data_IF_297663542926
#
_entry.id   IF_297663542926
#
_cell.length_a   1.000
_cell.length_b   1.000
_cell.length_c   1.000
_cell.angle_alpha   90.00
_cell.angle_beta   90.00
_cell.angle_gamma   90.00
#
_symmetry.space_group_name_H-M   'P 1'
#
loop_
_entity.id
_entity.type
_entity.pdbx_description
1 polymer ?
#
# COMPACT_ATOMS: atom_id res chain seq x y z
N UNK A 1 23.26 -8.72 17.94
CA UNK A 1 23.64 -7.30 17.01
C UNK A 1 24.95 -7.49 17.21
N UNK A 2 26.00 -7.78 16.31
CA UNK A 2 27.27 -7.35 17.04
C UNK A 2 27.67 -6.35 16.17
N UNK A 3 28.41 -5.14 16.52
CA UNK A 3 29.56 -4.23 16.26
C UNK A 3 30.85 -4.25 16.12
N UNK A 4 31.72 -4.05 15.33
CA UNK A 4 33.33 -4.22 15.99
C UNK A 4 33.72 -2.76 15.65
N UNK A 5 34.50 -2.04 16.11
CA UNK A 5 35.13 -0.69 16.06
C UNK A 5 36.37 -0.59 16.59
N UNK A 6 37.39 -0.09 15.62
CA UNK A 6 38.44 0.52 16.09
C UNK A 6 38.75 1.82 16.58
N UNK A 7 39.86 1.93 17.33
CA UNK A 7 40.36 2.60 18.37
C UNK A 7 40.42 4.03 17.45
N UNK A 8 40.92 3.96 16.22
CA UNK A 8 40.48 4.98 15.18
C UNK A 8 40.12 5.72 14.77
N UNK A 9 38.42 5.37 15.10
CA UNK A 9 37.32 5.88 15.15
C UNK A 9 36.77 6.88 16.12
N UNK A 10 37.88 6.98 17.31
CA UNK A 10 37.05 8.06 18.38
C UNK A 10 37.49 9.38 17.70
N UNK A 11 37.64 9.53 16.68
CA UNK A 11 38.50 11.16 15.99
C UNK A 11 37.08 12.37 15.85
N UNK A 12 36.10 10.88 15.84
CA UNK A 12 34.72 11.65 15.76
C UNK A 12 33.50 11.19 16.58
N UNK A 13 33.62 10.97 17.49
CA UNK A 13 32.40 10.78 18.52
C UNK A 13 30.97 10.15 17.93
N UNK A 14 30.43 11.62 17.71
CA UNK A 14 29.10 11.48 16.72
C UNK A 14 28.85 10.50 15.89
N UNK A 15 30.18 10.10 14.79
CA UNK A 15 29.77 9.17 13.76
C UNK A 15 30.38 7.69 14.48
N UNK A 16 31.10 7.70 15.07
CA UNK A 16 31.15 6.68 15.91
C UNK A 16 30.00 5.32 16.09
N UNK A 17 29.10 6.91 17.24
CA UNK A 17 27.80 6.25 17.85
C UNK A 17 26.86 5.73 16.77
N UNK A 18 26.76 6.22 15.70
CA UNK A 18 26.02 6.14 14.41
C UNK A 18 26.25 4.79 13.78
N UNK A 19 27.83 4.66 14.00
CA UNK A 19 28.07 3.65 12.92
C UNK A 19 27.64 2.10 13.96
N UNK A 20 27.29 2.51 14.98
CA UNK A 20 26.76 0.67 15.91
C UNK A 20 25.19 0.51 15.59
N UNK A 21 25.24 -0.51 15.00
CA UNK A 21 23.82 -0.93 14.54
C UNK A 21 22.65 -0.90 15.72
N UNK A 22 21.65 -0.39 16.09
CA UNK A 22 20.87 0.29 16.82
C UNK A 22 20.86 1.12 17.85
N UNK A 23 22.09 1.74 17.79
CA UNK A 23 22.46 2.63 18.36
C UNK A 23 21.00 4.00 18.23
N UNK A 24 19.90 4.15 17.44
CA UNK A 24 18.94 4.53 17.75
C UNK A 24 18.04 4.19 18.83
N UNK A 25 18.16 2.91 19.61
CA UNK A 25 17.20 2.45 20.25
C UNK A 25 17.96 2.40 21.86
N UNK A 26 19.54 2.85 21.83
CA UNK A 26 20.45 3.51 23.27
C UNK A 26 19.32 4.83 23.88
N UNK A 27 19.43 4.50 24.47
CA UNK A 27 18.92 5.70 25.91
C UNK A 27 20.14 6.66 25.88
N UNK A 28 19.60 7.72 25.81
CA UNK A 28 20.55 8.72 25.49
C UNK A 28 21.68 8.94 26.78
N UNK A 29 21.40 8.56 27.94
CA UNK A 29 22.69 8.56 29.31
C UNK A 29 23.68 7.11 28.72
N UNK A 30 23.19 6.10 28.14
CA UNK A 30 24.03 5.46 27.96
C UNK A 30 25.41 5.54 26.36
N UNK A 31 24.83 6.06 25.89
CA UNK A 31 25.50 7.02 24.54
C UNK A 31 26.78 7.25 24.58
N UNK A 32 26.81 8.65 25.55
CA UNK A 32 27.48 8.98 26.06
C UNK A 32 29.16 8.04 26.63
N UNK A 33 28.59 7.14 27.45
CA UNK A 33 29.21 6.21 28.10
C UNK A 33 29.64 5.18 27.25
N UNK A 34 29.02 4.59 26.38
CA UNK A 34 29.68 3.56 25.23
C UNK A 34 31.15 4.21 24.59
N UNK A 35 30.90 5.61 24.16
CA UNK A 35 31.68 6.52 24.17
C UNK A 35 32.93 6.35 24.43
N UNK A 36 33.28 6.90 25.96
CA UNK A 36 33.96 6.88 26.57
C UNK A 36 34.97 5.69 27.12
N UNK A 37 33.94 4.45 27.23
CA UNK A 37 34.55 3.46 27.36
C UNK A 37 35.74 2.93 25.98
N UNK A 38 34.99 3.25 24.79
CA UNK A 38 35.85 3.27 23.86
C UNK A 38 37.01 3.55 23.61
N UNK A 39 36.82 4.88 23.89
CA UNK A 39 37.92 6.07 23.39
C UNK A 39 38.78 6.42 24.78
N UNK A 40 38.68 5.74 25.80
CA UNK A 40 39.41 5.35 27.00
C UNK A 40 39.06 6.88 27.89
N UNK A 41 38.32 7.98 27.27
CA UNK A 41 38.23 9.18 28.15
C UNK A 41 38.00 9.35 29.34
N UNK A 42 36.87 8.04 29.98
CA UNK A 42 36.61 8.28 30.95
C UNK A 42 36.86 6.90 32.27
N UNK A 43 36.40 6.90 33.41
CA UNK A 43 36.98 5.61 33.94
C UNK A 43 36.26 4.36 34.22
N UNK A 44 35.47 4.32 32.97
CA UNK A 44 34.19 3.01 32.89
C UNK A 44 35.27 1.61 32.30
N UNK A 45 35.68 1.31 32.62
CA UNK A 45 36.41 -0.25 32.08
C UNK A 45 35.61 -0.86 31.10
N UNK A 46 34.49 -1.40 32.11
CA UNK A 46 33.03 -2.27 31.29
C UNK A 46 31.95 -1.22 31.12
N UNK A 47 31.40 -2.02 30.20
CA UNK A 47 30.08 -1.06 30.05
C UNK A 47 29.27 -2.42 29.70
N UNK A 48 27.71 -2.66 30.35
CA UNK A 48 26.89 -3.84 30.65
C UNK A 48 25.63 -3.02 30.90
N UNK A 49 24.39 -3.06 30.10
CA UNK A 49 23.48 -2.29 30.62
C UNK A 49 22.51 -2.71 29.23
N UNK A 50 20.89 -2.68 30.50
CA UNK A 50 19.71 -3.48 30.10
C UNK A 50 18.99 -2.53 30.16
N UNK A 51 18.12 -2.05 29.15
CA UNK A 51 16.55 -1.20 29.57
C UNK A 51 15.44 -2.19 28.69
N UNK A 52 14.22 -1.57 28.84
CA UNK A 52 12.53 -1.94 28.41
C UNK A 52 12.16 -1.23 27.68
N UNK A 53 11.78 -1.19 26.72
CA UNK A 53 10.49 -0.81 25.90
C UNK A 53 9.51 -0.72 26.40
N UNK A 54 8.85 0.36 26.97
CA UNK A 54 7.04 0.25 27.01
C UNK A 54 6.52 0.67 25.83
N UNK A 55 5.20 0.21 25.85
CA UNK A 55 4.02 0.33 25.00
C UNK A 55 2.83 0.66 25.71
N UNK A 56 3.04 2.34 25.78
CA UNK A 56 2.45 2.85 27.16
C UNK A 56 2.31 2.71 28.34
N UNK A 57 1.68 1.11 28.51
CA UNK A 57 1.88 0.95 30.13
C UNK A 57 2.47 -0.66 29.71
N UNK A 58 2.39 -1.61 28.57
CA UNK A 58 2.54 -2.86 28.53
C UNK A 58 4.15 -2.81 28.19
N UNK A 59 4.91 -4.00 28.57
CA UNK A 59 6.43 -3.81 28.13
C UNK A 59 6.29 -4.72 27.08
N UNK A 60 6.71 -3.86 25.63
CA UNK A 60 6.87 -4.12 24.71
C UNK A 60 7.97 -5.34 24.06
N UNK A 61 9.25 -4.63 24.59
CA UNK A 61 10.67 -5.19 24.22
C UNK A 61 11.26 -4.81 25.32
N UNK A 62 12.87 -5.77 25.54
CA UNK A 62 14.07 -5.44 26.54
C UNK A 62 14.92 -5.58 25.56
N UNK A 63 15.91 -4.56 25.72
CA UNK A 63 17.35 -4.07 24.79
C UNK A 63 18.66 -4.49 26.10
N UNK A 64 19.39 -5.26 25.50
CA UNK A 64 20.90 -5.62 26.68
C UNK A 64 22.25 -4.99 25.83
N UNK A 65 23.04 -4.28 25.92
CA UNK A 65 24.36 -3.64 25.60
C UNK A 65 25.38 -4.21 26.77
N UNK A 66 26.20 -4.81 25.99
CA UNK A 66 27.58 -4.69 26.37
C UNK A 66 28.49 -4.53 25.31
N UNK A 67 29.93 -4.38 26.01
CA UNK A 67 30.91 -4.29 25.34
C UNK A 67 32.37 -5.60 25.95
N UNK A 68 32.92 -5.70 24.55
CA UNK A 68 33.83 -7.12 25.37
C UNK A 68 34.93 -6.05 24.19
N UNK A 69 36.49 -6.47 24.85
CA UNK A 69 37.59 -5.68 24.50
C UNK A 69 38.27 -6.95 23.44
N UNK A 70 38.77 -6.76 22.00
CA UNK A 70 39.38 -7.57 20.99
C UNK A 70 37.65 -8.05 19.69
N UNK A 71 38.10 -7.98 18.97
CA UNK A 71 37.43 -8.86 17.63
C UNK A 71 36.71 -10.08 17.36
N UNK A 72 35.77 -10.19 18.38
CA UNK A 72 34.68 -11.61 18.52
C UNK A 72 34.40 -11.90 16.80
N UNK A 73 34.50 -11.18 16.41
CA UNK A 73 33.76 -11.31 14.34
C UNK A 73 34.55 -12.28 14.27
N UNK A 74 35.99 -11.76 13.80
CA UNK A 74 36.70 -12.91 13.25
C UNK A 74 37.30 -13.77 14.38
N UNK A 75 37.44 -13.47 15.65
CA UNK A 75 38.28 -14.48 16.37
C UNK A 75 39.45 -14.29 16.69
N UNK A 76 39.85 -12.86 15.88
CA UNK A 76 41.40 -11.95 16.79
C UNK A 76 41.21 -11.70 17.84
N UNK A 77 42.49 -11.20 18.34
CA UNK A 77 43.12 -10.68 19.26
C UNK A 77 43.22 -8.59 19.24
N UNK A 78 42.41 -8.51 18.13
CA UNK A 78 43.14 -7.54 17.56
C UNK A 78 42.47 -6.52 18.52
N UNK A 79 43.23 -5.00 19.15
CA UNK A 79 43.25 -3.81 19.93
C UNK A 79 41.57 -3.03 19.38
N UNK A 80 40.79 -3.44 18.96
CA UNK A 80 39.27 -3.08 18.78
C UNK A 80 38.21 -3.62 20.28
N UNK A 81 37.08 -2.88 19.71
CA UNK A 81 36.11 -3.45 20.48
C UNK A 81 34.86 -4.10 19.33
N UNK A 82 34.53 -5.15 20.29
CA UNK A 82 33.30 -5.71 20.05
C UNK A 82 32.15 -5.22 20.91
N UNK A 83 31.23 -4.90 20.52
CA UNK A 83 29.69 -4.47 20.95
C UNK A 83 28.63 -5.12 20.72
N UNK A 84 27.68 -5.62 21.67
CA UNK A 84 26.83 -6.28 21.76
C UNK A 84 25.49 -5.62 22.21
N UNK A 85 24.58 -6.02 21.03
CA UNK A 85 23.14 -5.55 21.07
C UNK A 85 22.23 -6.30 21.21
N UNK A 86 21.70 -6.71 21.73
CA UNK A 86 20.24 -7.67 21.99
C UNK A 86 19.34 -6.92 22.19
N UNK A 87 17.92 -7.15 20.90
CA UNK A 87 16.71 -6.81 21.30
C UNK A 87 16.01 -8.07 21.18
N UNK A 88 14.80 -8.22 22.59
CA UNK A 88 13.95 -9.32 23.02
C UNK A 88 12.96 -8.79 23.44
N UNK A 89 11.71 -9.18 22.52
CA UNK A 89 10.54 -8.75 22.65
C UNK A 89 9.99 -9.40 23.88
N UNK A 90 9.10 -8.51 24.38
CA UNK A 90 8.53 -8.90 25.86
C UNK A 90 7.82 -10.53 25.87
N UNK A 91 8.00 -11.55 26.98
CA UNK A 91 7.57 -12.80 26.88
C UNK A 91 5.81 -12.24 27.04
N UNK A 92 5.13 -12.33 26.30
CA UNK A 92 4.06 -11.93 26.36
C UNK A 92 3.24 -13.63 27.02
N UNK A 93 1.88 -13.44 27.58
CA UNK A 93 0.87 -14.71 28.54
C UNK A 93 0.90 -15.32 27.15
N UNK A 94 0.61 -16.52 27.46
CA UNK A 94 -0.09 -17.96 26.21
C UNK A 94 -1.33 -17.52 25.56
N UNK A 95 -2.21 -17.00 26.73
CA UNK A 95 -3.60 -16.57 26.09
C UNK A 95 -3.79 -15.99 25.34
N UNK A 96 -2.98 -14.67 25.39
CA UNK A 96 -2.44 -13.62 24.24
C UNK A 96 -1.70 -13.70 23.03
N UNK A 97 -0.73 -15.20 23.17
CA UNK A 97 -0.32 -15.45 22.32
C UNK A 97 -1.12 -16.62 21.37
N UNK A 98 -2.27 -16.92 21.90
CA UNK A 98 -3.44 -17.91 21.01
C UNK A 98 -4.68 -16.98 20.31
N UNK A 99 -5.07 -15.60 21.08
CA UNK A 99 -5.53 -14.67 20.70
C UNK A 99 -5.43 -14.10 19.51
N UNK A 100 -3.98 -13.42 19.50
CA UNK A 100 -2.98 -13.15 18.16
C UNK A 100 -3.07 -13.89 17.31
N UNK A 101 -2.79 -15.74 17.66
CA UNK A 101 -2.21 -16.40 16.75
C UNK A 101 -4.17 -16.70 15.81
N UNK A 102 -5.02 -16.78 16.24
CA UNK A 102 -6.52 -17.23 16.36
C UNK A 102 -6.98 -15.53 15.09
N UNK A 103 -6.12 -14.64 15.64
CA UNK A 103 -6.78 -13.01 14.85
C UNK A 103 -5.94 -12.82 13.92
N UNK A 104 -4.71 -13.64 13.61
CA UNK A 104 -4.17 -13.52 12.41
C UNK A 104 -4.59 -14.53 11.35
N UNK A 105 -5.01 -15.84 12.11
CA UNK A 105 -5.69 -16.98 10.63
C UNK A 105 -6.80 -16.18 10.49
N UNK A 106 -8.04 -15.60 11.58
CA UNK A 106 -8.44 -14.77 10.73
C UNK A 106 -8.49 -13.59 9.75
N UNK A 107 -7.43 -12.68 9.74
CA UNK A 107 -6.76 -11.68 8.91
C UNK A 107 -6.41 -12.37 7.33
N UNK A 108 -5.98 -13.61 7.37
CA UNK A 108 -5.83 -14.65 6.18
C UNK A 108 -7.08 -14.50 5.72
N UNK A 109 -7.74 -15.34 6.53
CA UNK A 109 -9.09 -15.91 5.79
C UNK A 109 -10.17 -14.93 5.45
N UNK A 110 -10.46 -14.05 6.15
CA UNK A 110 -11.60 -12.92 5.87
C UNK A 110 -11.25 -11.84 4.93
N UNK A 111 -10.15 -11.57 4.33
CA UNK A 111 -9.79 -10.90 2.73
C UNK A 111 -9.84 -12.09 1.86
N UNK A 112 -9.35 -13.48 1.63
CA UNK A 112 -9.45 -14.37 0.97
C UNK A 112 -11.13 -14.45 0.94
N UNK A 113 -12.11 -14.63 1.61
CA UNK A 113 -13.58 -14.77 1.45
C UNK A 113 -14.11 -13.57 0.52
N UNK A 114 -13.49 -12.47 1.08
CA UNK A 114 -14.14 -11.39 0.89
C UNK A 114 -13.63 -11.13 -0.74
N UNK A 115 -12.66 -11.44 -1.42
CA UNK A 115 -11.95 -11.53 -2.18
C UNK A 115 -12.92 -12.44 -3.26
N UNK A 116 -13.23 -14.02 -3.09
CA UNK A 116 -13.93 -14.57 -3.19
C UNK A 116 -15.89 -14.38 -3.81
N UNK A 117 -15.85 -13.54 -2.16
CA UNK A 117 -17.11 -13.40 -2.76
C UNK A 117 -17.83 -12.30 -3.24
N UNK A 118 -16.96 -10.92 -3.42
CA UNK A 118 -17.39 -9.58 -3.70
C UNK A 118 -16.78 -9.50 -5.27
N UNK A 119 -15.54 -9.99 -5.33
CA UNK A 119 -15.22 -10.14 -6.91
C UNK A 119 -14.99 -11.39 -7.57
N UNK A 120 -13.97 -12.79 -7.49
CA UNK A 120 -14.02 -14.06 -8.21
C UNK A 120 -15.36 -14.60 -8.77
N UNK A 121 -16.41 -14.48 -7.66
CA UNK A 121 -17.64 -15.34 -7.79
C UNK A 121 -18.42 -14.55 -8.89
N UNK A 122 -18.06 -12.97 -8.87
CA UNK A 122 -18.44 -12.17 -9.94
C UNK A 122 -18.18 -11.76 -11.55
N UNK A 123 -17.28 -12.17 -11.24
CA UNK A 123 -16.03 -12.85 -12.78
C UNK A 123 -16.75 -13.66 -13.39
N UNK A 124 -16.67 -14.83 -12.17
CA UNK A 124 -17.58 -16.51 -13.03
C UNK A 124 -18.90 -15.74 -13.46
N UNK A 125 -19.80 -15.25 -13.11
CA UNK A 125 -20.80 -15.30 -13.09
C UNK A 125 -20.54 -13.89 -14.57
N UNK A 126 -19.81 -12.81 -15.20
CA UNK A 126 -19.69 -12.58 -15.81
C UNK A 126 -19.50 -13.73 -17.38
N UNK A 127 -18.29 -14.42 -17.22
CA UNK A 127 -17.95 -15.35 -17.99
C UNK A 127 -19.27 -16.50 -18.52
N UNK A 128 -20.02 -16.53 -17.49
CA UNK A 128 -21.12 -17.43 -17.76
C UNK A 128 -22.11 -16.71 -18.16
N UNK A 129 -22.81 -15.55 -18.01
CA UNK A 129 -23.70 -14.48 -18.76
C UNK A 129 -22.81 -14.34 -20.48
N UNK A 130 -21.88 -13.99 -20.76
CA UNK A 130 -21.41 -13.52 -21.78
C UNK A 130 -21.09 -14.80 -22.74
N UNK A 131 -21.09 -15.94 -21.80
CA UNK A 131 -20.94 -17.35 -22.58
C UNK A 131 -22.31 -17.47 -23.43
N UNK A 132 -23.19 -17.13 -22.65
CA UNK A 132 -24.83 -17.49 -22.87
C UNK A 132 -25.37 -16.90 -23.40
N UNK A 133 -25.33 -15.31 -23.48
CA UNK A 133 -26.30 -14.62 -24.27
C UNK A 133 -25.48 -13.67 -25.11
N UNK A 134 -24.00 -14.18 -25.27
CA UNK A 134 -23.32 -12.80 -26.03
C UNK A 134 -23.50 -11.20 -25.73
N UNK A 135 -22.40 -10.43 -25.87
CA UNK A 135 -22.44 -8.78 -25.87
C UNK A 135 -23.47 -8.34 -27.24
N UNK A 136 -22.66 -8.91 -28.39
CA UNK A 136 -23.00 -8.67 -29.81
C UNK A 136 -23.31 -9.31 -30.63
N UNK A 137 -23.93 -9.07 -31.73
CA UNK A 137 -24.11 -10.21 -32.70
C UNK A 137 -22.86 -10.15 -33.64
N UNK A 138 -21.96 -9.22 -33.74
CA UNK A 138 -20.86 -9.06 -34.71
C UNK A 138 -19.66 -9.91 -34.55
N UNK A 139 -19.89 -10.53 -32.71
CA UNK A 139 -18.62 -11.23 -32.04
C UNK A 139 -19.08 -13.18 -31.93
N UNK A 140 -18.13 -13.56 -32.09
CA UNK A 140 -18.28 -15.15 -32.19
C UNK A 140 -17.03 -15.62 -31.02
N UNK A 141 -16.42 -15.03 -30.71
CA UNK A 141 -15.27 -14.93 -29.45
C UNK A 141 -14.89 -14.04 -28.93
N UNK A 142 -15.27 -14.38 -27.41
CA UNK A 142 -15.21 -13.53 -25.94
C UNK A 142 -13.68 -13.68 -25.34
N UNK A 143 -13.21 -12.36 -25.38
CA UNK A 143 -11.72 -12.44 -24.03
C UNK A 143 -12.15 -11.92 -22.69
N UNK A 144 -12.06 -12.15 -21.41
CA UNK A 144 -12.06 -11.10 -20.41
C UNK A 144 -10.97 -11.24 -19.42
N UNK A 145 -10.23 -10.08 -19.64
CA UNK A 145 -9.16 -10.06 -18.95
C UNK A 145 -9.59 -9.06 -17.54
N UNK A 146 -9.41 -9.96 -16.24
CA UNK A 146 -9.64 -9.46 -14.96
C UNK A 146 -8.97 -8.80 -14.73
N UNK A 147 -9.60 -7.45 -14.15
CA UNK A 147 -9.11 -6.50 -13.02
C UNK A 147 -8.08 -6.74 -12.08
N UNK A 148 -7.82 -5.72 -11.28
CA UNK A 148 -6.53 -5.64 -10.02
C UNK A 148 -7.96 -5.86 -9.12
N UNK A 149 -8.38 -6.93 -8.10
CA UNK A 149 -9.57 -6.34 -7.11
C UNK A 149 -9.11 -5.77 -6.17
N UNK A 150 -7.65 -5.36 -5.69
CA UNK A 150 -7.04 -4.65 -4.48
C UNK A 150 -7.92 -3.60 -4.35
N UNK A 151 -8.33 -3.26 -4.82
CA UNK A 151 -9.75 -1.76 -4.99
C UNK A 151 -11.00 -2.11 -4.26
N UNK A 152 -11.32 -2.76 -4.44
CA UNK A 152 -12.40 -3.83 -3.69
C UNK A 152 -12.16 -4.31 -2.41
N UNK A 153 -11.09 -5.25 -2.01
CA UNK A 153 -10.95 -5.04 -0.84
C UNK A 153 -10.45 -4.04 0.09
N UNK A 154 -9.66 -3.24 -0.08
CA UNK A 154 -9.01 -2.44 0.73
C UNK A 154 -10.54 -1.21 0.95
N UNK A 155 -11.71 -1.20 0.02
CA UNK A 155 -12.81 0.05 0.52
C UNK A 155 -13.56 -0.76 1.83
N UNK A 156 -13.20 -2.24 2.23
CA UNK A 156 -14.02 -2.37 3.16
C UNK A 156 -13.51 -1.62 4.42
N UNK A 157 -13.98 -0.67 5.12
CA UNK A 157 -13.59 -0.33 6.65
C UNK A 157 -13.27 -0.84 7.47
N UNK A 158 -14.18 -1.85 7.82
CA UNK A 158 -13.22 -3.44 9.18
C UNK A 158 -12.69 -4.18 8.77
N UNK A 159 -12.07 -4.17 7.61
CA UNK A 159 -10.93 -4.58 7.45
C UNK A 159 -9.80 -4.18 7.19
N UNK A 160 -9.64 -2.55 6.96
CA UNK A 160 -8.72 -1.70 7.19
C UNK A 160 -8.46 -1.51 8.98
N UNK A 161 -9.45 -1.49 9.18
CA UNK A 161 -9.53 -1.07 10.92
C UNK A 161 -9.02 -2.51 11.75
N UNK A 162 -9.04 -3.45 11.20
CA UNK A 162 -8.70 -4.81 12.01
C UNK A 162 -7.19 -5.03 11.46
N UNK A 163 -6.66 -4.65 9.99
CA UNK A 163 -5.36 -4.62 10.29
C UNK A 163 -4.31 -3.39 10.94
N UNK A 164 -4.61 -2.11 11.03
CA UNK A 164 -4.23 -0.95 11.75
C UNK A 164 -3.95 -1.19 13.47
N UNK A 165 -5.38 -2.17 14.00
CA UNK A 165 -5.20 -2.92 15.00
C UNK A 165 -4.04 -3.56 15.42
N UNK A 166 -4.10 -4.76 14.58
CA UNK A 166 -2.92 -6.24 13.75
C UNK A 166 -1.86 -5.01 14.32
N UNK A 167 -1.44 -4.02 13.68
CA UNK A 167 0.04 -3.35 13.62
C UNK A 167 0.03 -2.85 14.83
N UNK A 168 -0.36 -1.90 15.41
CA UNK A 168 -0.88 -1.27 16.89
C UNK A 168 -0.37 -2.89 18.05
N UNK A 169 -0.83 -3.51 17.58
CA UNK A 169 -1.26 -4.86 18.90
C UNK A 169 0.63 -5.57 18.74
N UNK A 170 1.30 -5.55 17.61
CA UNK A 170 2.19 -5.99 17.57
C UNK A 170 3.71 -5.18 16.59
N UNK A 171 3.90 -3.81 17.50
CA UNK A 171 4.67 -2.83 17.67
C UNK A 171 6.15 -3.30 18.33
N UNK A 172 6.09 -4.74 19.11
CA UNK A 172 7.26 -4.84 19.21
C UNK A 172 8.16 -5.55 17.77
N UNK A 173 7.05 -5.80 16.92
CA UNK A 173 7.73 -6.56 16.29
C UNK A 173 8.35 -5.48 14.96
N UNK A 174 7.73 -4.44 14.92
CA UNK A 174 8.02 -3.39 14.14
C UNK A 174 9.66 -2.72 14.40
N UNK A 175 9.64 -2.45 15.83
CA UNK A 175 10.97 -2.05 16.50
C UNK A 175 12.25 -3.39 15.93
N UNK A 176 11.98 -4.77 16.35
CA UNK A 176 12.18 -5.72 15.92
C UNK A 176 12.61 -5.46 14.26
N UNK A 177 12.16 -5.49 13.18
CA UNK A 177 12.06 -5.08 11.66
C UNK A 177 13.33 -3.71 11.91
N UNK A 178 12.91 -2.74 12.23
CA UNK A 178 13.60 -1.55 12.15
C UNK A 178 15.43 -1.89 12.26
N UNK A 179 15.44 -2.49 13.45
CA UNK A 179 16.57 -2.98 13.91
C UNK A 179 17.04 -3.81 13.03
N UNK A 180 17.04 -4.74 11.85
CA UNK A 180 16.74 -5.75 11.19
C UNK A 180 17.29 -4.90 9.39
N UNK A 181 16.48 -4.05 9.26
CA UNK A 181 16.72 -2.67 8.72
C UNK A 181 18.59 -2.01 8.51
N UNK A 182 18.50 -1.42 9.91
CA UNK A 182 20.14 -1.60 9.62
C UNK A 182 21.25 -2.57 9.62
N UNK A 183 20.85 -3.88 9.39
CA UNK A 183 21.92 -4.82 8.81
C UNK A 183 21.89 -5.31 7.88
N UNK A 184 22.33 -4.19 6.51
CA UNK A 184 22.81 -4.20 5.71
C UNK A 184 23.51 -5.14 5.04
N UNK A 185 24.05 -5.83 5.64
CA UNK A 185 25.32 -6.98 5.70
C UNK A 185 25.38 -8.47 5.20
N UNK A 186 23.59 -8.42 5.24
CA UNK A 186 22.44 -9.70 5.10
C UNK A 186 21.65 -8.86 4.07
N UNK A 187 21.45 -9.08 2.68
CA UNK A 187 20.85 -8.30 2.24
C UNK A 187 18.98 -9.14 2.56
N UNK A 188 19.81 -10.49 2.72
CA UNK A 188 18.06 -11.29 2.68
C UNK A 188 17.14 -11.11 4.24
N UNK A 189 18.07 -10.63 4.88
CA UNK A 189 17.19 -10.15 6.27
C UNK A 189 16.66 -8.86 6.40
N UNK A 190 17.89 -7.88 5.32
CA UNK A 190 16.90 -6.66 5.52
C UNK A 190 15.80 -6.40 4.32
N UNK A 191 15.63 -7.38 3.37
CA UNK A 191 14.46 -7.67 2.66
C UNK A 191 13.45 -8.08 3.16
N UNK A 192 13.73 -9.15 4.07
CA UNK A 192 12.20 -9.33 4.94
C UNK A 192 11.85 -8.69 5.35
N UNK A 193 12.90 -7.57 6.46
CA UNK A 193 12.42 -6.37 7.10
C UNK A 193 11.66 -5.43 6.34
N UNK A 194 11.88 -5.01 5.31
CA UNK A 194 11.24 -4.02 4.51
C UNK A 194 9.89 -5.12 3.76
N UNK A 195 10.08 -5.78 3.84
CA UNK A 195 8.55 -6.82 3.56
C UNK A 195 7.52 -6.72 4.80
N UNK A 196 8.00 -6.69 5.71
CA UNK A 196 7.24 -6.80 6.67
C UNK A 196 7.24 -5.79 7.23
N UNK A 197 7.59 -4.22 7.21
CA UNK A 197 7.16 -2.91 7.21
C UNK A 197 6.62 -2.45 5.86
N UNK A 198 5.96 -3.16 4.87
CA UNK A 198 5.04 -3.07 3.82
C UNK A 198 3.73 -3.26 4.46
N UNK A 199 3.53 -3.67 5.17
CA UNK A 199 2.37 -4.41 6.12
C UNK A 199 1.76 -2.70 6.96
N UNK A 200 1.93 -1.42 6.97
CA UNK A 200 1.98 -0.07 7.54
C UNK A 200 0.60 0.03 6.28
N UNK A 201 0.66 -0.26 5.28
CA UNK A 201 -0.01 -0.29 4.05
C UNK A 201 -1.71 0.38 4.17
N UNK A 202 -1.65 -0.64 5.12
CA UNK A 202 -2.98 -0.59 5.80
C UNK A 202 -3.57 0.65 6.72
N UNK A 203 -2.66 1.35 6.78
CA UNK A 203 -2.59 2.78 7.50
C UNK A 203 -3.05 3.76 6.80
N UNK A 204 -2.61 3.55 5.69
CA UNK A 204 -2.58 4.42 4.59
C UNK A 204 -3.98 4.29 3.33
N UNK A 205 -4.48 2.65 3.60
CA UNK A 205 -5.61 2.71 3.01
C UNK A 205 -6.88 2.86 4.30
N UNK A 206 -6.62 2.64 5.89
CA UNK A 206 -7.90 3.57 6.34
C UNK A 206 -7.66 4.84 6.40
N UNK A 207 -6.73 5.69 6.37
CA UNK A 207 -6.53 7.08 5.58
C UNK A 207 -7.38 7.63 4.57
N UNK A 208 -7.50 6.41 3.50
CA UNK A 208 -8.04 6.95 2.46
C UNK A 208 -10.03 6.47 2.82
N UNK A 209 -10.01 5.75 3.18
CA UNK A 209 -11.46 4.96 3.98
C UNK A 209 -11.92 6.38 4.73
N UNK A 210 -11.30 7.00 5.60
CA UNK A 210 -11.62 8.29 6.32
C UNK A 210 -11.64 9.37 5.87
N UNK A 211 -10.54 9.68 5.06
CA UNK A 211 -10.91 10.56 3.79
C UNK A 211 -12.58 10.96 2.74
N UNK A 212 -12.77 9.56 2.41
CA UNK A 212 -14.04 9.54 1.88
C UNK A 212 -15.06 9.78 2.63
N UNK A 213 -15.40 8.80 3.91
CA UNK A 213 -16.42 8.87 4.87
C UNK A 213 -16.44 10.39 5.14
N UNK A 214 -15.51 11.47 5.23
CA UNK A 214 -15.32 12.75 5.98
C UNK A 214 -15.81 13.75 4.49
N UNK A 215 -15.14 13.01 2.91
CA UNK A 215 -16.12 13.79 2.21
C UNK A 215 -16.88 13.74 2.00
N UNK A 216 -18.01 12.27 2.22
CA UNK A 216 -19.45 11.97 1.66
C UNK A 216 -20.27 13.11 2.98
N UNK A 217 -19.42 12.55 4.70
CA UNK A 217 -20.51 13.62 5.71
C UNK A 217 -20.05 15.51 5.28
N UNK A 218 -19.20 15.55 4.74
CA UNK A 218 -18.76 17.23 4.83
C UNK A 218 -18.72 17.48 3.28
N UNK A 219 -19.73 17.14 2.14
CA UNK A 219 -19.46 17.79 1.22
C UNK A 219 -18.72 18.24 0.45
N UNK A 220 -17.31 18.05 0.51
CA UNK A 220 -16.11 18.77 0.43
C UNK A 220 -15.69 18.46 -0.99
N UNK A 221 -15.49 19.62 -1.48
CA UNK A 221 -14.89 20.04 -3.00
C UNK A 221 -14.29 18.93 -3.62
N UNK A 222 -14.50 18.93 -5.11
CA UNK A 222 -13.97 18.21 -6.36
C UNK A 222 -12.45 17.76 -6.28
N UNK A 223 -11.38 18.40 -5.45
CA UNK A 223 -10.31 18.74 -5.39
C UNK A 223 -9.19 17.20 -5.08
N UNK A 224 -9.87 16.32 -4.56
CA UNK A 224 -9.33 14.64 -4.22
C UNK A 224 -9.15 13.79 -5.59
N UNK A 225 -8.67 14.14 -6.21
CA UNK A 225 -8.22 12.71 -7.11
C UNK A 225 -8.02 11.50 -6.51
N UNK A 226 -8.66 10.35 -7.05
CA UNK A 226 -8.65 9.04 -6.40
C UNK A 226 -6.95 8.43 -6.18
N UNK A 227 -6.32 8.10 -5.11
CA UNK A 227 -5.36 7.43 -5.47
C UNK A 227 -5.37 5.76 -5.90
N UNK A 228 -4.44 5.51 -6.51
CA UNK A 228 -3.93 4.00 -7.35
C UNK A 228 -3.60 3.39 -5.92
N UNK A 229 -4.61 2.31 -5.60
CA UNK A 229 -3.78 1.35 -4.18
C UNK A 229 -2.57 0.82 -4.65
N UNK A 230 -2.20 0.49 -6.14
CA UNK A 230 -0.89 -0.32 -5.84
C UNK A 230 0.26 0.87 -6.23
N UNK A 231 0.19 2.67 -6.40
CA UNK A 231 1.09 3.21 -6.54
C UNK A 231 1.11 3.49 -5.16
N UNK A 232 0.08 3.14 -3.88
CA UNK A 232 -0.07 3.50 -2.70
C UNK A 232 0.69 2.67 -2.07
N UNK A 233 0.76 1.66 -2.32
CA UNK A 233 1.53 0.51 -2.07
C UNK A 233 2.86 0.46 -2.06
N UNK A 234 3.08 0.41 -3.26
CA UNK A 234 4.89 0.65 -3.78
C UNK A 234 5.30 2.05 -2.84
N UNK A 235 4.88 3.11 -3.23
CA UNK A 235 4.97 4.32 -1.96
C UNK A 235 5.01 4.10 -0.19
N UNK A 236 3.94 3.32 0.53
CA UNK A 236 4.37 3.16 1.42
C UNK A 236 5.85 1.75 1.83
N UNK A 237 5.92 0.77 1.03
CA UNK A 237 6.83 0.04 0.86
C UNK A 237 8.21 0.71 1.06
N UNK A 238 8.50 1.55 -0.02
CA UNK A 238 9.41 2.18 0.21
C UNK A 238 9.70 3.74 0.65
N UNK A 239 8.92 3.99 1.46
CA UNK A 239 8.64 4.82 2.87
C UNK A 239 8.71 3.96 3.99
N UNK A 240 8.03 3.16 4.73
CA UNK A 240 8.05 2.05 5.63
C UNK A 240 9.98 1.47 5.50
N UNK A 241 10.10 1.02 4.40
CA UNK A 241 11.60 0.33 4.48
C UNK A 241 12.18 1.11 4.67
N UNK A 242 12.57 1.73 3.03
CA UNK A 242 13.71 2.41 2.80
C UNK A 242 14.65 3.47 2.94
N UNK A 243 13.29 4.25 3.16
CA UNK A 243 13.26 5.94 4.07
C UNK A 243 13.34 5.18 5.25
N UNK A 244 12.79 4.62 6.38
CA UNK A 244 13.32 4.40 7.49
C UNK A 244 15.02 3.91 7.58
N UNK A 245 14.99 3.47 7.07
CA UNK A 245 17.15 2.38 6.53
C UNK A 245 17.73 4.35 6.68
N UNK A 246 17.40 5.27 5.78
CA UNK A 246 17.97 5.87 5.24
C UNK A 246 17.88 6.96 6.91
N UNK A 247 16.69 6.89 7.71
CA UNK A 247 16.63 7.57 8.77
C UNK A 247 17.19 7.34 9.97
N UNK A 248 17.50 6.50 9.95
CA UNK A 248 18.59 5.70 10.59
C UNK A 248 19.81 6.13 10.69
N UNK A 249 20.52 6.57 9.20
CA UNK A 249 21.61 6.84 8.86
C UNK A 249 21.81 8.40 9.54
N UNK A 250 20.73 9.01 9.15
CA UNK A 250 21.13 10.70 10.04
C UNK A 250 21.01 10.92 11.51
N UNK A 251 22.40 11.57 11.58
CA UNK A 251 22.41 11.74 13.51
C UNK A 251 21.44 12.25 13.92
N UNK A 252 20.42 13.45 13.50
CA UNK A 252 19.80 14.44 13.92
C UNK A 252 18.31 13.75 14.16
N UNK A 253 18.18 13.28 13.03
CA UNK A 253 16.76 12.49 13.28
C UNK A 253 16.89 11.34 14.32
N UNK A 254 17.79 10.12 14.14
CA UNK A 254 18.16 9.84 15.49
C UNK A 254 17.92 9.90 16.86
N UNK A 255 18.58 11.30 17.19
CA UNK A 255 18.30 11.95 18.03
C UNK A 255 16.82 12.91 18.69
N UNK A 256 15.93 12.96 17.51
CA UNK A 256 14.83 13.23 17.44
C UNK A 256 14.08 11.73 18.35
N UNK A 257 14.14 10.57 17.50
CA UNK A 257 13.41 9.68 17.84
C UNK A 257 13.98 9.11 19.45
N UNK A 258 15.52 9.47 19.64
CA UNK A 258 15.62 9.07 21.31
C UNK A 258 14.79 10.53 21.96
N UNK A 259 15.20 11.06 21.94
CA UNK A 259 14.11 12.05 22.41
C UNK A 259 12.83 12.21 22.67
N UNK A 260 12.25 11.36 21.28
CA UNK A 260 10.71 10.93 21.54
C UNK A 260 10.50 9.85 22.64
N UNK A 261 11.67 8.98 22.67
CA UNK A 261 11.55 7.74 23.93
C UNK A 261 11.96 7.89 24.78
N UNK A 262 12.35 9.25 25.21
CA UNK A 262 13.17 9.46 26.18
C UNK A 262 12.03 10.50 27.17
N UNK A 263 10.72 10.69 26.65
CA UNK A 263 10.03 11.66 26.95
C UNK A 263 9.13 10.93 28.35
N UNK A 264 8.96 9.86 28.21
CA UNK A 264 8.67 9.03 29.62
C UNK A 264 9.67 7.98 29.63
N UNK A 265 10.22 8.63 30.66
CA UNK A 265 11.39 7.55 30.90
C UNK A 265 11.28 6.59 32.29
N UNK A 266 11.89 5.79 33.07
CA UNK A 266 12.01 5.65 34.13
C UNK A 266 12.99 5.56 34.92
N UNK A 267 14.05 6.25 35.45
CA UNK A 267 15.17 6.18 36.05
C UNK A 267 15.15 5.60 37.36
N UNK A 268 16.59 4.55 37.49
CA UNK A 268 17.29 3.68 38.49
C UNK A 268 17.52 4.95 40.09
N UNK A 269 18.01 4.17 40.83
CA UNK A 269 18.17 5.37 42.12
C UNK A 269 19.51 5.83 41.83
N UNK A 270 20.43 5.60 40.60
CA UNK A 270 21.92 5.61 40.61
C UNK A 270 21.66 6.76 39.29
N UNK A 271 20.27 6.88 38.87
CA UNK A 271 19.78 8.28 37.59
C UNK A 271 20.13 7.35 36.36
N UNK A 272 20.07 6.15 36.40
CA UNK A 272 20.28 5.36 35.07
C UNK A 272 18.85 5.02 34.41
N UNK A 273 18.82 5.48 33.11
CA UNK A 273 17.76 5.17 32.25
C UNK A 273 17.40 3.81 32.40
N UNK A 274 15.96 3.10 32.62
CA UNK A 274 16.14 1.74 32.73
C UNK A 274 14.38 1.09 31.81
N UNK A 275 13.71 2.31 31.85
CA UNK A 275 12.59 2.17 30.41
C UNK A 275 12.37 3.62 30.40
N UNK A 276 12.39 3.09 28.82
CA UNK A 276 11.60 4.40 27.79
C UNK A 276 10.36 3.76 27.05
N UNK A 277 9.61 4.58 26.08
CA UNK A 277 8.31 4.75 25.72
C UNK A 277 8.25 4.65 24.41
N UNK A 278 7.54 3.50 23.17
CA UNK A 278 8.26 3.46 22.09
C UNK A 278 6.79 4.57 21.54
N UNK A 279 5.59 4.90 22.38
CA UNK A 279 4.52 5.20 21.81
C UNK A 279 4.59 6.20 20.89
N UNK A 280 5.24 7.41 21.19
CA UNK A 280 5.53 8.30 20.47
C UNK A 280 6.10 8.18 18.86
N UNK A 281 7.60 7.48 19.27
CA UNK A 281 8.09 6.96 17.88
C UNK A 281 6.94 6.50 16.81
N UNK A 282 6.75 5.34 17.31
CA UNK A 282 5.44 4.16 16.42
C UNK A 282 4.13 5.76 16.31
N UNK A 283 3.69 6.30 17.02
CA UNK A 283 2.62 7.59 16.02
C UNK A 283 3.47 7.93 15.00
N UNK A 284 4.53 8.71 15.22
CA UNK A 284 4.65 9.81 14.67
C UNK A 284 5.34 8.58 13.04
N UNK A 285 5.75 7.41 13.21
CA UNK A 285 5.87 6.55 11.77
C UNK A 285 4.99 6.41 11.66
N UNK A 286 3.98 6.17 11.93
CA UNK A 286 2.26 5.74 11.53
C UNK A 286 1.59 6.78 10.75
N UNK A 287 1.74 8.28 11.67
CA UNK A 287 1.56 9.37 11.08
C UNK A 287 2.12 9.57 9.69
N UNK A 288 3.13 9.62 9.12
CA UNK A 288 4.11 9.68 8.74
C UNK A 288 3.29 8.54 7.22
N UNK A 289 3.16 7.53 7.73
CA UNK A 289 2.63 6.51 6.54
C UNK A 289 0.82 6.90 6.00
N UNK A 290 0.30 7.15 7.24
CA UNK A 290 -0.80 8.10 7.14
C UNK A 290 -1.17 9.11 6.46
N UNK A 291 0.21 9.83 5.68
CA UNK A 291 0.28 11.24 5.23
C UNK A 291 0.09 10.91 4.07
N UNK A 292 1.35 9.90 3.65
CA UNK A 292 1.53 9.12 2.21
C UNK A 292 0.09 9.51 0.99
N UNK A 293 -0.91 8.88 1.21
CA UNK A 293 -2.08 9.56 0.07
C UNK A 293 -2.46 10.91 -0.15
N UNK A 294 -2.41 11.91 0.76
CA UNK A 294 -1.98 13.33 0.79
C UNK A 294 -0.73 13.44 -0.22
N UNK A 295 -0.18 12.86 0.11
CA UNK A 295 1.61 13.10 -0.85
C UNK A 295 1.46 12.52 -2.15
N UNK A 296 0.63 12.04 -2.32
CA UNK A 296 0.08 11.19 -3.42
C UNK A 296 -0.29 12.29 -4.43
N UNK A 297 -1.26 13.30 -3.76
CA UNK A 297 -1.80 14.62 -5.02
C UNK A 297 -0.74 15.36 -5.04
N UNK A 298 0.18 15.93 -4.52
CA UNK A 298 1.22 16.75 -4.76
C UNK A 298 2.09 16.21 -5.69
N UNK A 299 2.38 14.98 -5.83
CA UNK A 299 2.89 13.93 -7.07
C UNK A 299 2.51 14.04 -8.10
N UNK A 300 0.77 13.68 -7.74
CA UNK A 300 -0.01 13.89 -9.79
C UNK A 300 -0.35 15.23 -9.87
N UNK A 301 -0.07 16.55 -9.50
CA UNK A 301 -0.06 17.74 -9.22
C UNK A 301 1.12 18.31 -10.11
N UNK A 302 2.55 17.48 -9.85
CA UNK A 302 3.38 17.96 -10.69
C UNK A 302 3.33 17.56 -12.34
N UNK A 303 3.87 18.98 -13.05
CA UNK A 303 3.42 18.73 -14.89
C UNK A 303 4.24 17.77 -15.00
N UNK A 304 5.62 17.29 -14.86
CA UNK A 304 6.45 16.00 -14.83
C UNK A 304 5.53 14.46 -15.17
N UNK A 305 4.67 14.40 -14.34
CA UNK A 305 3.77 13.16 -13.76
C UNK A 305 2.64 13.26 -14.45
N UNK A 306 2.26 14.37 -15.24
CA UNK A 306 1.06 14.38 -16.12
C UNK A 306 1.39 14.05 -17.33
N UNK A 307 3.01 14.11 -17.60
CA UNK A 307 3.37 13.61 -18.90
C UNK A 307 4.16 12.46 -19.15
N UNK A 308 4.28 11.55 -17.72
CA UNK A 308 4.34 10.21 -17.83
C UNK A 308 3.20 9.07 -17.15
N UNK A 309 2.18 9.95 -16.61
CA UNK A 309 1.01 9.06 -16.73
C UNK A 309 -0.22 8.96 -17.65
N UNK A 310 0.52 9.45 -18.99
CA UNK A 310 -0.27 9.00 -20.08
C UNK A 310 0.49 8.92 -21.05
N UNK A 311 0.63 7.90 -21.19
CA UNK A 311 0.72 6.65 -22.40
C UNK A 311 -0.97 6.05 -23.04
N UNK A 312 -1.69 7.46 -23.17
CA UNK A 312 -2.64 6.46 -23.97
C UNK A 312 -1.80 5.79 -24.66
N UNK A 313 -1.72 4.05 -24.01
CA UNK A 313 -1.61 3.30 -25.06
C UNK A 313 -2.85 2.93 -25.98
N UNK A 314 -3.25 3.66 -27.10
CA UNK A 314 -3.94 3.39 -27.97
C UNK A 314 -3.18 2.10 -28.69
N UNK A 315 -3.61 0.93 -28.70
CA UNK A 315 -3.13 -0.13 -29.02
C UNK A 315 -3.66 0.59 -30.66
N UNK A 316 -2.39 0.68 -31.29
CA UNK A 316 -2.60 0.88 -32.83
C UNK A 316 -2.31 -0.51 -33.60
N UNK A 317 -2.94 -1.65 -33.57
CA UNK A 317 -3.16 -2.52 -34.29
C UNK A 317 -1.41 -3.12 -34.39
N UNK A 318 -1.80 -4.30 -33.94
CA UNK A 318 -0.51 -5.14 -34.36
C UNK A 318 -0.99 -6.32 -35.07
N UNK A 319 -1.19 -6.87 -36.29
CA UNK A 319 -1.64 -7.89 -36.67
C UNK A 319 -0.50 -8.91 -36.18
N UNK A 320 -1.35 -10.52 -35.86
CA UNK A 320 -0.21 -11.36 -34.78
C UNK A 320 0.57 -12.27 -35.94
N UNK A 321 1.70 -12.40 -34.54
CA UNK A 321 2.48 -13.42 -35.34
C UNK A 321 2.21 -14.42 -34.09
N UNK A 322 1.71 -15.16 -34.63
CA UNK A 322 1.42 -17.30 -33.68
C UNK A 322 2.09 -17.52 -33.37
N UNK A 323 1.94 -17.71 -31.74
CA UNK A 323 2.18 -18.79 -31.33
C UNK A 323 1.10 -19.25 -29.82
N UNK A 324 0.93 -20.44 -29.76
CA UNK A 324 0.21 -21.45 -29.40
C UNK A 324 -0.12 -21.16 -27.88
N UNK A 325 -0.22 -22.71 -27.13
CA UNK A 325 -1.24 -22.02 -25.90
C UNK A 325 -0.57 -22.12 -24.49
N UNK A 326 -1.02 -21.16 -23.43
CA UNK A 326 -1.50 -21.95 -22.26
C UNK A 326 0.12 -21.08 -21.18
N UNK A 327 -0.07 -19.93 -20.90
CA UNK A 327 0.18 -20.19 -19.31
C UNK A 327 -0.48 -18.89 -18.35
N UNK A 328 -1.05 -19.54 -17.63
CA UNK A 328 -1.45 -18.79 -16.05
C UNK A 328 0.25 -18.02 -15.54
N UNK A 329 0.67 -16.59 -15.78
CA UNK A 329 1.73 -15.75 -15.15
C UNK A 329 0.91 -14.55 -14.64
N UNK A 330 0.48 -14.67 -13.00
CA UNK A 330 0.62 -12.84 -12.43
C UNK A 330 2.26 -12.92 -12.39
N UNK A 331 1.97 -11.98 -12.42
CA UNK A 331 3.39 -10.93 -11.57
C UNK A 331 4.43 -10.86 -12.69
N UNK A 332 5.40 -9.48 -12.91
CA UNK A 332 6.63 -8.90 -13.49
C UNK A 332 7.00 -9.11 -14.97
N UNK A 333 6.65 -7.66 -15.72
CA UNK A 333 7.49 -7.64 -16.60
C UNK A 333 7.67 -5.74 -16.68
N UNK A 334 8.63 -5.08 -16.29
CA UNK A 334 9.18 -3.93 -16.74
C UNK A 334 10.32 -4.29 -17.75
N UNK A 335 9.67 -3.42 -18.75
CA UNK A 335 10.66 -3.57 -20.02
C UNK A 335 11.52 -1.87 -20.22
N UNK A 336 12.43 -1.81 -20.58
CA UNK A 336 12.68 -0.45 -20.78
C UNK A 336 12.21 -0.01 -22.58
N UNK A 337 12.11 1.51 -22.11
CA UNK A 337 11.82 2.01 -23.50
C UNK A 337 13.17 1.97 -24.43
N UNK A 338 12.71 1.20 -25.82
CA UNK A 338 13.24 1.86 -27.15
C UNK A 338 12.41 2.65 -28.32
N UNK A 339 13.12 3.50 -28.69
CA UNK A 339 12.16 4.41 -29.21
C UNK A 339 11.92 4.12 -31.07
N UNK A 340 11.21 4.22 -31.62
CA UNK A 340 10.91 3.99 -32.95
C UNK A 340 9.74 4.83 -33.34
N UNK A 341 10.33 5.66 -33.56
CA UNK A 341 8.95 6.22 -34.73
C UNK A 341 8.46 6.18 -35.62
N UNK A 342 7.27 6.09 -35.82
CA UNK A 342 5.83 5.80 -36.83
C UNK A 342 5.55 6.69 -37.27
N UNK A 343 5.00 6.68 -38.56
CA UNK A 343 4.63 7.34 -39.74
C UNK A 343 3.53 8.03 -39.19
N UNK A 344 2.89 9.12 -39.67
CA UNK A 344 1.06 9.59 -39.45
C UNK A 344 0.77 8.72 -41.21
N UNK A 345 -0.65 8.18 -40.72
CA UNK A 345 -1.02 8.09 -42.03
C UNK A 345 -2.61 8.23 -41.52
N UNK A 346 -3.26 9.19 -42.21
CA UNK A 346 -4.54 9.91 -42.52
C UNK A 346 -5.52 8.53 -42.87
N UNK A 347 -6.90 8.26 -41.86
CA UNK A 347 -8.01 7.54 -42.06
C UNK A 347 -8.68 8.32 -41.08
N UNK A 348 -9.66 8.84 -41.56
CA UNK A 348 -10.80 9.18 -40.85
C UNK A 348 -12.27 8.11 -41.03
N UNK A 349 -12.80 7.25 -40.31
CA UNK A 349 -14.19 7.43 -39.87
C UNK A 349 -14.53 6.34 -39.12
N UNK A 350 -15.11 6.34 -38.30
CA UNK A 350 -16.09 5.59 -36.82
C UNK A 350 -15.37 4.50 -36.45
N UNK A 351 -14.64 5.20 -35.51
CA UNK A 351 -14.26 3.93 -34.22
C UNK A 351 -14.20 5.26 -32.87
N UNK A 352 -15.55 5.04 -32.17
CA UNK A 352 -16.03 5.74 -31.54
C UNK A 352 -15.07 4.24 -30.36
N UNK A 353 -14.12 4.69 -29.85
CA UNK A 353 -12.98 3.99 -29.35
C UNK A 353 -13.95 4.11 -27.81
N UNK A 354 -14.72 2.79 -27.56
CA UNK A 354 -15.72 2.74 -26.05
C UNK A 354 -14.75 2.70 -24.83
N UNK A 355 -13.75 3.51 -24.85
CA UNK A 355 -12.57 3.26 -23.70
C UNK A 355 -13.78 4.14 -22.14
N UNK A 356 -14.42 4.31 -21.79
CA UNK A 356 -14.85 3.79 -20.32
C UNK A 356 -15.77 5.23 -19.72
N UNK A 357 -16.64 5.68 -20.44
CA UNK A 357 -17.79 6.00 -20.04
C UNK A 357 -18.14 6.63 -18.74
N UNK A 358 -17.79 5.34 -17.65
CA UNK A 358 -17.95 5.51 -16.04
C UNK A 358 -16.34 6.77 -16.03
N UNK A 359 -15.31 6.43 -16.63
CA UNK A 359 -14.25 7.26 -16.18
C UNK A 359 -14.61 8.24 -15.94
N UNK A 360 -15.72 9.06 -17.50
CA UNK A 360 -15.77 10.39 -17.64
C UNK A 360 -17.20 10.59 -16.41
N UNK A 361 -18.18 9.87 -16.27
CA UNK A 361 -19.06 10.32 -15.36
C UNK A 361 -18.54 10.36 -14.31
N UNK A 362 -17.32 9.22 -13.56
CA UNK A 362 -16.94 9.60 -12.38
C UNK A 362 -15.80 11.12 -12.15
N UNK A 363 -15.35 11.87 -13.48
CA UNK A 363 -14.56 12.87 -13.33
C UNK A 363 -16.06 14.13 -13.52
N UNK A 364 -16.97 14.11 -14.01
CA UNK A 364 -17.81 14.90 -13.87
C UNK A 364 -18.96 14.55 -12.37
N UNK A 365 -19.73 13.76 -11.83
CA UNK A 365 -19.48 13.42 -10.98
C UNK A 365 -19.26 12.24 -9.73
N UNK A 366 -18.25 12.92 -8.77
CA UNK A 366 -17.16 11.80 -8.36
C UNK A 366 -18.25 11.15 -6.85
N UNK A 367 -19.65 12.17 -6.84
CA UNK A 367 -20.25 11.20 -5.81
C UNK A 367 -21.06 10.09 -6.32
N UNK A 368 -21.13 9.56 -7.38
CA UNK A 368 -21.39 8.26 -7.89
C UNK A 368 -20.13 7.18 -7.54
N UNK A 369 -19.20 7.79 -7.12
CA UNK A 369 -18.27 6.81 -6.49
C UNK A 369 -18.97 6.21 -5.41
N UNK A 370 -18.59 4.99 -4.98
CA UNK A 370 -18.76 4.75 -3.54
C UNK A 370 -17.42 5.12 -2.62
N UNK A 371 -16.19 4.70 -3.21
CA UNK A 371 -15.13 5.04 -2.31
C UNK A 371 -14.31 6.44 -4.07
N UNK A 372 -14.74 7.26 -3.82
CA UNK A 372 -14.11 8.57 -4.50
C UNK A 372 -12.79 8.85 -4.13
N UNK A 373 -11.74 8.79 -3.19
CA UNK A 373 -10.67 9.01 -2.55
C UNK A 373 -9.52 7.35 -3.06
N UNK A 374 -10.11 6.05 -3.40
CA UNK A 374 -9.43 4.93 -4.22
C UNK A 374 -10.12 5.04 -5.44
N UNK A 375 -9.10 4.87 -6.34
CA UNK A 375 -8.92 4.37 -7.64
C UNK A 375 -9.69 3.08 -7.98
N UNK A 376 -11.00 2.98 -8.29
CA UNK A 376 -11.73 2.04 -8.05
C UNK A 376 -11.44 0.98 -9.77
N UNK A 377 -11.05 2.15 -10.92
CA UNK A 377 -10.83 1.50 -12.01
C UNK A 377 -9.80 0.27 -12.52
N UNK A 378 -9.05 -0.29 -11.14
CA UNK A 378 -7.87 -1.22 -10.87
C UNK A 378 -8.73 -2.05 -11.18
N UNK A 379 -9.85 -2.29 -10.99
CA UNK A 379 -10.87 -3.71 -10.73
C UNK A 379 -11.93 -3.67 -11.86
N UNK A 380 -11.65 -3.08 -13.00
CA UNK A 380 -12.71 -3.57 -13.86
C UNK A 380 -12.31 -4.46 -15.06
N UNK A 381 -13.15 -4.83 -15.99
CA UNK A 381 -12.78 -6.20 -16.41
C UNK A 381 -12.79 -5.66 -17.86
N UNK A 382 -11.67 -5.55 -18.33
CA UNK A 382 -12.25 -5.71 -19.87
C UNK A 382 -12.23 -7.13 -20.44
N UNK A 383 -13.57 -6.75 -21.62
CA UNK A 383 -14.42 -7.56 -22.54
C UNK A 383 -13.45 -7.50 -23.95
N UNK A 384 -12.99 -8.47 -24.41
CA UNK A 384 -12.72 -8.16 -25.94
C UNK A 384 -13.31 -9.26 -27.00
N UNK A 385 -14.24 -8.65 -28.11
CA UNK A 385 -14.92 -9.52 -28.77
C UNK A 385 -14.27 -9.69 -30.14
N UNK A 386 -14.11 -11.19 -30.63
CA UNK A 386 -13.99 -11.23 -32.27
C UNK A 386 -14.49 -11.46 -33.04
N UNK A 387 -14.18 -11.23 -34.22
CA UNK A 387 -15.55 -11.68 -35.26
C UNK A 387 -14.53 -13.28 -36.00
N UNK A 388 -15.37 -13.73 -36.58
CA UNK A 388 -14.88 -15.27 -37.27
C UNK A 388 -13.51 -15.32 -37.80
N UNK A 389 -13.31 -14.33 -38.09
CA UNK A 389 -11.24 -13.69 -38.79
C UNK A 389 -10.42 -13.44 -37.47
N UNK A 390 -10.83 -13.38 -36.53
CA UNK A 390 -10.30 -13.28 -35.15
C UNK A 390 -9.79 -11.66 -35.30
N UNK A 391 -10.63 -10.82 -36.05
CA UNK A 391 -10.08 -9.36 -36.02
C UNK A 391 -10.71 -9.17 -34.42
N UNK A 392 -10.59 -8.11 -33.86
CA UNK A 392 -11.04 -7.18 -32.42
C UNK A 392 -12.12 -6.71 -33.23
N UNK A 393 -13.44 -6.65 -32.75
CA UNK A 393 -14.37 -5.99 -33.13
C UNK A 393 -14.67 -5.26 -31.96
N UNK A 394 -14.61 -5.42 -30.77
CA UNK A 394 -15.08 -4.76 -29.43
C UNK A 394 -14.43 -5.14 -28.28
N UNK A 395 -14.08 -3.90 -27.73
CA UNK A 395 -13.15 -3.82 -26.48
C UNK A 395 -14.17 -3.11 -25.69
N UNK A 396 -14.86 -3.35 -24.46
CA UNK A 396 -15.57 -2.79 -23.82
C UNK A 396 -14.95 -2.87 -22.60
N UNK A 397 -14.95 -1.77 -21.34
CA UNK A 397 -14.75 -2.06 -19.67
C UNK A 397 -15.79 -2.24 -19.19
N UNK A 398 -15.92 -3.11 -18.53
CA UNK A 398 -17.19 -3.31 -17.42
C UNK A 398 -16.69 -2.94 -15.67
N UNK A 399 -17.57 -2.61 -14.58
CA UNK A 399 -17.29 -2.62 -13.86
C UNK A 399 -18.17 -2.59 -13.05
N UNK A 400 -18.23 -2.82 -11.37
CA UNK A 400 -19.27 -3.74 -10.67
C UNK A 400 -19.88 -2.45 -9.75
N UNK A 401 -20.87 -2.93 -10.12
CA UNK A 401 -22.39 -2.02 -9.35
C UNK A 401 -22.13 -2.18 -8.32
N UNK A 402 -21.17 -2.44 -7.07
CA UNK A 402 -21.00 -2.67 -5.77
C UNK A 402 -19.47 -1.24 -5.74
N UNK A 403 -19.16 -0.69 -6.76
CA UNK A 403 -18.34 0.11 -6.66
C UNK A 403 -19.52 1.64 -7.08
N UNK A 404 -20.39 1.71 -7.35
CA UNK A 404 -21.36 2.87 -7.65
C UNK A 404 -22.27 3.00 -6.43
N UNK A 405 -22.12 4.32 -5.90
CA UNK A 405 -22.89 4.50 -5.13
C UNK A 405 -24.44 5.12 -5.47
N UNK A 406 -25.09 4.08 -5.36
CA UNK A 406 -26.73 4.06 -5.95
C UNK A 406 -27.73 4.91 -5.09
N UNK A 407 -27.28 5.44 -3.92
CA UNK A 407 -27.93 6.21 -2.91
C UNK A 407 -28.14 7.46 -3.31
N UNK A 408 -27.56 8.45 -4.67
CA UNK A 408 -27.68 9.24 -4.52
C UNK A 408 -28.68 10.24 -3.99
N UNK A 409 -28.23 11.45 -2.99
CA UNK A 409 -28.92 12.42 -2.78
C UNK A 409 -29.21 13.37 -3.11
N UNK A 410 -28.30 13.62 -4.61
CA UNK A 410 -29.16 14.71 -5.99
C UNK A 410 -30.12 14.80 -6.32
N UNK A 411 -30.93 15.63 -5.75
CA UNK A 411 -32.27 16.34 -6.29
C UNK A 411 -32.44 16.36 -8.15
N UNK A 412 -31.33 16.47 -8.59
CA UNK A 412 -31.13 16.64 -9.91
C UNK A 412 -31.05 15.15 -10.59
N UNK A 413 -30.93 14.41 -10.14
CA UNK A 413 -30.06 13.04 -10.35
C UNK A 413 -31.16 12.09 -10.27
N UNK A 414 -32.23 11.62 -10.99
CA UNK A 414 -32.98 10.36 -10.65
C UNK A 414 -32.22 9.29 -11.30
N UNK A 415 -32.37 8.18 -10.32
CA UNK A 415 -31.75 6.71 -10.87
C UNK A 415 -33.53 5.55 -11.09
N UNK A 416 -33.12 5.70 -12.07
CA UNK A 416 -34.61 4.61 -13.17
C UNK A 416 -33.61 3.06 -12.84
N UNK A 417 -34.42 2.32 -11.92
CA UNK A 417 -33.64 0.62 -12.29
C UNK A 417 -34.63 -0.35 -13.32
N UNK A 418 -34.42 -0.53 -14.50
CA UNK A 418 -35.09 -1.08 -15.22
C UNK A 418 -34.39 -2.08 -15.43
N UNK A 419 -35.07 -3.90 -16.09
CA UNK A 419 -34.68 -5.06 -16.33
C UNK A 419 -34.36 -4.65 -17.38
N UNK A 420 -32.99 -4.98 -18.26
CA UNK A 420 -32.83 -5.48 -19.06
C UNK A 420 -32.63 -7.08 -19.58
N UNK A 421 -33.28 -7.90 -20.15
CA UNK A 421 -33.00 -9.39 -20.59
C UNK A 421 -32.26 -9.56 -21.49
N UNK A 422 -31.98 -8.62 -22.64
CA UNK A 422 -31.34 -8.92 -23.57
C UNK A 422 -29.92 -8.88 -23.58
N UNK A 423 -29.12 -7.96 -23.09
CA UNK A 423 -27.90 -7.99 -22.69
C UNK A 423 -27.22 -8.62 -21.64
N UNK A 424 -26.34 -9.27 -21.51
CA UNK A 424 -25.13 -10.09 -20.79
C UNK A 424 -24.83 -9.45 -19.62
N UNK A 425 -24.66 -8.06 -19.56
CA UNK A 425 -24.31 -7.00 -18.82
C UNK A 425 -25.34 -6.11 -18.30
N UNK A 426 -25.75 -5.30 -17.10
CA UNK A 426 -26.11 -4.07 -17.22
C UNK A 426 -25.36 -2.77 -18.00
N UNK A 427 -26.48 -1.73 -17.90
CA UNK A 427 -26.00 -0.16 -18.75
C UNK A 427 -26.03 1.10 -17.78
N UNK A 428 -25.54 1.69 -17.89
CA UNK A 428 -25.88 2.90 -17.36
C UNK A 428 -25.85 3.56 -18.55
N UNK A 429 -26.95 4.78 -19.11
CA UNK A 429 -27.41 5.99 -19.45
C UNK A 429 -27.54 6.84 -19.02
N UNK A 430 -27.48 8.13 -19.58
CA UNK A 430 -27.29 9.26 -18.80
C UNK A 430 -28.19 9.77 -20.22
N UNK A 431 -29.46 10.13 -19.24
CA UNK A 431 -30.75 10.86 -20.24
C UNK A 431 -30.93 12.81 -20.03
N UNK A 432 -30.92 13.23 -21.06
CA UNK A 432 -31.79 14.78 -20.62
C UNK A 432 -32.84 14.44 -20.37
N UNK A 433 -33.74 15.19 -19.33
CA UNK A 433 -34.59 15.38 -18.75
C UNK A 433 -35.68 16.68 -19.67
N UNK A 434 -36.73 16.54 -20.12
CA UNK A 434 -37.37 18.01 -20.91
C UNK A 434 -37.59 19.47 -19.94
N UNK A 435 -37.45 19.10 -18.62
CA UNK A 435 -37.45 20.13 -17.93
C UNK A 435 -35.82 20.90 -18.15
N UNK A 436 -35.29 20.28 -18.92
CA UNK A 436 -33.35 21.10 -18.89
C UNK A 436 -32.66 20.13 -17.78
N UNK A 437 -32.97 19.15 -17.05
CA UNK A 437 -32.16 18.56 -16.43
C UNK A 437 -31.39 17.23 -16.19
N UNK A 438 -30.64 16.33 -16.16
CA UNK A 438 -30.09 14.94 -16.40
C UNK A 438 -30.49 14.18 -15.73
N UNK A 439 -30.80 12.47 -15.95
CA UNK A 439 -31.05 11.75 -15.59
C UNK A 439 -30.64 10.25 -15.49
N UNK A 440 -30.19 9.62 -14.85
CA UNK A 440 -29.18 8.33 -14.75
C UNK A 440 -30.32 7.16 -14.66
N UNK A 441 -30.36 6.45 -16.24
CA UNK A 441 -31.01 5.00 -16.60
C UNK A 441 -30.12 4.02 -16.15
N UNK A 442 -30.29 3.68 -15.21
CA UNK A 442 -29.84 2.14 -15.19
C UNK A 442 -30.37 0.87 -15.60
N UNK A 443 -30.05 0.12 -16.29
CA UNK A 443 -30.42 -1.12 -16.72
C UNK A 443 -29.69 -2.31 -16.06
N UNK A 444 -30.14 -3.55 -15.54
CA UNK A 444 -29.86 -4.18 -14.85
C UNK A 444 -29.48 -5.71 -16.62
N UNK A 445 -28.61 -6.12 -16.10
CA UNK A 445 -28.31 -6.95 -17.56
C UNK A 445 -29.10 -8.22 -16.89
N UNK A 446 -29.31 -9.27 -17.63
CA UNK A 446 -29.88 -10.77 -17.63
C UNK A 446 -29.47 -11.23 -16.65
N UNK A 447 -29.91 -12.29 -16.02
CA UNK A 447 -29.51 -13.01 -14.34
C UNK A 447 -28.83 -11.99 -13.64
N UNK A 448 -29.76 -10.46 -13.38
CA UNK A 448 -29.19 -9.80 -11.95
C UNK A 448 -27.76 -9.64 -12.32
N UNK A 449 -27.24 -9.30 -13.47
CA UNK A 449 -25.74 -9.07 -13.67
C UNK A 449 -25.04 -8.32 -12.63
N UNK A 450 -23.97 -8.07 -11.97
CA UNK A 450 -23.38 -7.35 -11.02
C UNK A 450 -22.86 -6.34 -11.75
N UNK A 451 -22.31 -6.56 -13.17
CA UNK A 451 -21.50 -5.63 -14.46
C UNK A 451 -22.44 -4.74 -14.81
N UNK A 452 -21.60 -3.52 -14.89
CA UNK A 452 -22.46 -2.56 -15.87
C UNK A 452 -21.39 -2.16 -16.81
N UNK A 453 -21.82 -1.85 -17.84
CA UNK A 453 -21.36 -0.86 -18.81
C UNK A 453 -21.84 0.61 -19.02
N UNK A 454 -20.94 1.30 -19.01
CA UNK A 454 -21.96 2.82 -19.69
C UNK A 454 -21.68 2.76 -21.14
N UNK A 455 -23.13 3.17 -21.51
CA UNK A 455 -23.53 3.35 -22.77
C UNK A 455 -22.87 5.52 -22.41
N UNK A 456 -22.00 5.49 -23.66
CA UNK A 456 -22.36 7.15 -24.13
C UNK A 456 -23.72 7.40 -25.24
N UNK A 457 -24.30 7.74 -24.74
CA UNK A 457 -25.65 8.07 -25.17
C UNK A 457 -24.68 8.94 -26.81
N UNK A 458 -24.68 8.40 -27.72
CA UNK A 458 -25.17 9.38 -29.58
C UNK A 458 -25.85 10.18 -29.06
N UNK A 459 -25.43 11.17 -28.91
CA UNK A 459 -25.86 12.61 -29.07
C UNK A 459 -26.29 13.06 -30.33
#
# INVERSE_FOLDING_TARGET
MRTFIMPTACSSPGRLLNSIIGAAYFPPDAKPIVVDCICGNGSYLDVARSWRFNFVIFPSSSLALWIQPGNDILGDGDDGWTIYAVFAPAKIGVAWRWIKFIYRVLACAVPTLVLVCLYIKNVWHLRNNVAAIGIDASAVRYEIDSGNPTSVIVSNPWLCLAFVVDICANSEYIGQACLRLCQTQDMTIFLFANLYLGRTVWCAYATLIAINAYRKRFHWPKSFPAASPVILTLLTYFVAGFLTFVQSLWPALIDVYGWLFSLHKLCDDTGHIVAMDAVLGVFVFLVTICALPIGTKFLQSMPSYRSATVPHRSFNSISPKRSGPSSVHGFAAITPANGKRASKSTQSDDFCAFSGTISFLNNIWPYFQDQAAISQQGAACQIKGYDTHNNLVINMRVILLSQIDMKGKDPNVALVDARDLTSAVGRLAVEARVDGGFYIRMRRGASDSPWILSDCCRV
#
